data_IF_450947646027
#
_entry.id   IF_450947646027
#
_cell.length_a   1.000
_cell.length_b   1.000
_cell.length_c   1.000
_cell.angle_alpha   90.00
_cell.angle_beta   90.00
_cell.angle_gamma   90.00
#
_symmetry.space_group_name_H-M   'P 1'
#
loop_
_entity.id
_entity.type
_entity.pdbx_description
1 polymer ?
#
# COMPACT_ATOMS: atom_id res chain seq x y z
N UNK A 1 -13.70 -1.45 34.80
CA UNK A 1 -14.07 -0.65 34.43
C UNK A 1 -15.27 -0.15 34.42
N UNK A 2 -16.47 -0.99 34.02
CA UNK A 2 -17.99 -1.21 33.87
C UNK A 2 -18.66 -1.05 35.37
N UNK A 3 -17.78 -1.77 36.72
CA UNK A 3 -18.36 -2.17 37.87
C UNK A 3 -17.84 -1.23 38.88
N UNK A 4 -16.36 -0.73 38.44
CA UNK A 4 -15.82 0.29 39.49
C UNK A 4 -16.18 1.99 39.12
N UNK A 5 -17.10 2.03 37.81
CA UNK A 5 -17.31 3.38 37.41
C UNK A 5 -16.39 4.08 36.59
N UNK A 6 -16.07 3.57 36.03
CA UNK A 6 -14.76 4.25 34.86
C UNK A 6 -14.81 4.04 33.25
N UNK A 7 -16.15 2.89 32.96
CA UNK A 7 -16.91 3.16 31.59
C UNK A 7 -18.17 2.82 31.71
N UNK A 8 -19.07 3.88 30.74
CA UNK A 8 -20.29 4.06 30.98
C UNK A 8 -20.54 3.33 29.30
N UNK A 9 -21.87 2.35 28.97
CA UNK A 9 -22.18 1.78 27.91
C UNK A 9 -22.93 3.72 27.77
N UNK A 10 -23.36 3.41 26.61
CA UNK A 10 -24.03 5.00 26.36
C UNK A 10 -25.32 4.37 24.84
N UNK A 11 -24.90 3.06 25.03
CA UNK A 11 -26.06 2.57 24.15
C UNK A 11 -25.42 2.33 22.79
N UNK A 12 -26.25 2.07 21.75
CA UNK A 12 -26.38 2.45 19.96
C UNK A 12 -26.52 3.88 19.64
N UNK A 13 -24.85 4.75 19.25
CA UNK A 13 -25.23 6.06 18.98
C UNK A 13 -24.93 5.90 17.64
N UNK A 14 -25.26 7.08 16.82
CA UNK A 14 -24.71 7.72 15.11
C UNK A 14 -25.61 6.87 14.23
N UNK A 15 -24.73 7.30 13.00
CA UNK A 15 -25.34 6.88 11.69
C UNK A 15 -25.05 4.92 11.46
N UNK A 16 -25.48 4.35 11.11
CA UNK A 16 -25.40 3.09 10.56
C UNK A 16 -23.96 2.67 9.61
N UNK A 17 -22.86 1.79 9.61
CA UNK A 17 -21.86 1.26 9.51
C UNK A 17 -22.42 -0.11 8.91
N UNK A 18 -20.95 -0.03 7.53
CA UNK A 18 -20.94 -1.19 7.30
C UNK A 18 -19.56 -1.77 7.08
N UNK A 19 -19.22 -2.85 7.16
CA UNK A 19 -18.12 -3.68 7.10
C UNK A 19 -17.07 -3.61 5.86
N UNK A 20 -15.89 -3.33 5.64
CA UNK A 20 -14.86 -3.40 4.49
C UNK A 20 -14.45 -4.36 4.59
N UNK A 21 -13.57 -4.97 3.63
CA UNK A 21 -12.16 -6.31 3.42
C UNK A 21 -11.80 -6.32 5.03
N UNK A 22 -11.37 -5.48 5.36
CA UNK A 22 -10.82 -5.20 6.40
C UNK A 22 -11.46 -6.35 8.15
N UNK A 23 -12.48 -6.13 7.64
CA UNK A 23 -14.03 -6.24 9.02
C UNK A 23 -14.04 -5.35 9.99
N UNK A 24 -12.86 -4.66 10.49
CA UNK A 24 -12.73 -3.82 11.13
C UNK A 24 -13.04 -2.18 10.80
N UNK A 25 -12.65 -1.91 9.99
CA UNK A 25 -12.37 -0.65 9.64
C UNK A 25 -14.31 -0.60 8.64
N UNK A 26 -14.97 0.31 9.72
CA UNK A 26 -16.44 0.72 9.19
C UNK A 26 -16.38 2.03 8.57
N UNK A 27 -17.68 1.19 7.19
CA UNK A 27 -17.28 3.17 6.21
C UNK A 27 -18.96 3.23 6.84
N UNK A 28 -19.53 4.74 6.70
CA UNK A 28 -20.80 5.26 6.77
C UNK A 28 -21.78 4.69 5.62
N UNK A 29 -22.76 4.01 6.36
CA UNK A 29 -23.92 3.30 5.36
C UNK A 29 -24.51 4.62 4.86
N UNK A 30 -25.29 5.58 5.70
CA UNK A 30 -25.61 6.66 5.30
C UNK A 30 -25.26 8.00 4.03
N UNK A 31 -23.86 8.30 4.67
CA UNK A 31 -23.07 9.39 3.90
C UNK A 31 -21.54 8.27 3.79
N UNK A 32 -21.44 8.33 2.71
CA UNK A 32 -20.33 7.52 1.84
C UNK A 32 -18.94 8.35 2.19
N UNK A 33 -19.51 9.60 2.06
CA UNK A 33 -18.10 10.75 2.16
C UNK A 33 -17.48 11.15 3.41
N UNK A 34 -18.74 10.01 4.27
CA UNK A 34 -17.78 10.19 6.20
C UNK A 34 -16.97 9.48 6.24
N UNK A 35 -15.95 10.11 7.06
CA UNK A 35 -14.56 9.32 7.67
C UNK A 35 -15.40 7.66 8.09
N UNK A 36 -14.39 6.98 7.55
CA UNK A 36 -14.15 5.09 7.88
C UNK A 36 -14.18 5.68 9.31
N UNK A 37 -14.05 4.39 9.90
CA UNK A 37 -13.91 4.23 11.37
C UNK A 37 -13.26 2.94 11.45
N UNK A 38 -11.76 2.61 12.00
CA UNK A 38 -10.90 1.58 12.29
C UNK A 38 -11.19 1.21 13.63
N UNK A 39 -11.69 0.08 14.40
CA UNK A 39 -11.80 -0.53 15.33
C UNK A 39 -10.67 -1.57 16.20
N UNK A 40 -10.72 -1.37 17.13
CA UNK A 40 -9.81 -2.84 17.52
C UNK A 40 -10.85 -3.93 17.76
N UNK A 41 -10.42 -4.95 17.13
CA UNK A 41 -11.58 -6.10 17.28
C UNK A 41 -10.69 -7.41 17.72
N UNK A 42 -11.17 -8.02 19.05
CA UNK A 42 -10.67 -9.45 19.53
C UNK A 42 -10.49 -10.24 18.40
N UNK A 43 -10.34 -10.99 17.70
CA UNK A 43 -10.16 -11.59 16.69
C UNK A 43 -9.03 -12.17 15.76
N UNK A 44 -8.42 -13.60 15.68
CA UNK A 44 -6.95 -14.03 14.61
C UNK A 44 -7.89 -13.40 13.03
N UNK A 45 -7.09 -12.91 11.87
CA UNK A 45 -7.73 -12.99 10.60
C UNK A 45 -6.41 -12.93 9.73
N UNK A 46 -5.97 -14.21 9.00
CA UNK A 46 -4.80 -14.63 8.28
C UNK A 46 -3.50 -14.46 9.20
N UNK A 47 -3.72 -14.93 10.31
CA UNK A 47 -2.83 -15.09 11.28
C UNK A 47 -2.41 -14.02 12.56
N UNK A 48 -2.64 -12.85 12.00
CA UNK A 48 -2.95 -11.05 12.85
C UNK A 48 -3.77 -11.31 13.75
N UNK A 49 -4.12 -11.10 15.03
CA UNK A 49 -4.60 -10.21 15.74
C UNK A 49 -4.85 -8.88 15.25
N UNK A 50 -6.61 -8.30 15.44
CA UNK A 50 -6.57 -7.39 14.65
C UNK A 50 -6.88 -6.62 16.38
N UNK A 51 -6.06 -6.52 17.27
CA UNK A 51 -6.26 -4.85 18.08
C UNK A 51 -5.50 -4.23 17.31
N UNK A 52 -5.97 -2.90 17.68
CA UNK A 52 -4.80 -1.65 17.57
C UNK A 52 -3.83 -0.96 18.77
N UNK A 53 -2.36 -1.51 18.26
CA UNK A 53 -1.60 -1.06 19.24
C UNK A 53 -1.51 0.15 19.46
N UNK A 54 -1.35 0.72 20.97
CA UNK A 54 -1.40 2.06 21.49
C UNK A 54 -0.46 2.96 20.92
N UNK A 55 0.62 2.16 20.82
CA UNK A 55 1.64 3.13 19.63
C UNK A 55 1.08 3.32 17.92
N UNK A 56 0.70 2.75 17.53
CA UNK A 56 0.53 2.74 16.05
C UNK A 56 -1.18 3.75 16.18
N UNK A 57 -1.49 3.52 17.00
CA UNK A 57 -2.91 4.82 17.20
C UNK A 57 -2.48 6.32 17.02
N UNK A 58 -0.94 6.29 18.61
CA UNK A 58 -0.79 7.82 18.67
C UNK A 58 -0.18 8.61 17.36
N UNK A 59 0.41 7.62 16.54
CA UNK A 59 1.45 8.06 15.34
C UNK A 59 0.63 8.13 13.51
N UNK A 60 -0.45 7.45 13.92
CA UNK A 60 -1.54 7.81 12.77
C UNK A 60 -1.52 8.87 12.33
N UNK A 61 -2.23 9.68 12.99
CA UNK A 61 -2.06 11.12 12.52
C UNK A 61 -0.94 11.84 12.15
N UNK A 62 0.14 11.64 12.72
CA UNK A 62 1.40 12.34 12.47
C UNK A 62 1.97 11.81 11.09
N UNK A 63 2.12 10.55 11.35
CA UNK A 63 2.55 10.08 9.66
C UNK A 63 1.47 10.48 8.55
N UNK A 64 0.33 10.30 9.16
CA UNK A 64 -0.73 10.72 7.66
C UNK A 64 -0.43 11.87 7.58
N UNK A 65 -0.10 13.28 8.40
CA UNK A 65 -0.31 14.42 7.97
C UNK A 65 1.66 14.74 6.78
N UNK A 66 2.21 14.21 7.88
CA UNK A 66 3.81 13.95 7.08
C UNK A 66 3.91 13.56 5.52
N UNK A 67 2.97 12.68 5.12
CA UNK A 67 3.32 12.00 4.18
C UNK A 67 2.29 13.01 3.03
N UNK A 68 1.30 13.12 3.40
CA UNK A 68 0.35 13.83 2.96
C UNK A 68 1.11 15.23 2.28
N UNK A 69 1.57 15.63 3.36
CA UNK A 69 2.69 17.12 3.43
C UNK A 69 3.53 16.61 1.85
N UNK A 70 4.37 15.73 2.38
CA UNK A 70 5.14 15.13 0.91
C UNK A 70 4.38 15.17 -0.49
N UNK A 71 3.49 14.35 -0.33
CA UNK A 71 2.59 14.61 -1.45
C UNK A 71 1.89 15.54 -2.06
N UNK A 72 1.72 16.60 -1.13
CA UNK A 72 1.19 17.87 -1.77
C UNK A 72 2.02 18.69 -2.41
N UNK A 73 3.34 18.68 -1.70
CA UNK A 73 4.62 19.63 -2.37
C UNK A 73 5.06 19.04 -3.37
N UNK A 74 5.57 17.54 -3.62
CA UNK A 74 5.88 17.30 -4.77
C UNK A 74 5.30 17.28 -5.84
N UNK A 75 5.48 18.24 -7.24
CA UNK A 75 4.34 18.41 -8.06
C UNK A 75 4.63 17.21 -9.33
N UNK A 76 5.29 16.62 -8.95
CA UNK A 76 5.17 14.81 -9.82
C UNK A 76 3.72 14.39 -9.39
N UNK A 77 3.43 14.24 -8.19
CA UNK A 77 1.78 13.29 -7.56
C UNK A 77 1.05 13.65 -7.94
N UNK A 78 1.17 15.07 -8.45
CA UNK A 78 -0.17 15.75 -9.43
C UNK A 78 -0.30 15.85 -11.13
N UNK A 79 1.17 15.74 -11.32
CA UNK A 79 1.32 16.30 -12.74
C UNK A 79 1.60 14.39 -13.39
N UNK A 80 2.02 13.54 -13.29
CA UNK A 80 2.75 12.50 -13.56
C UNK A 80 2.44 11.20 -12.82
N UNK A 81 2.27 11.78 -11.25
CA UNK A 81 2.30 10.06 -10.79
C UNK A 81 0.98 10.22 -9.84
N UNK A 82 -0.30 10.52 -10.58
CA UNK A 82 -1.40 10.55 -9.60
C UNK A 82 -1.36 9.82 -8.50
N UNK A 83 -1.68 10.65 -7.19
CA UNK A 83 -1.58 9.88 -5.91
C UNK A 83 -2.13 10.91 -5.18
N UNK A 84 -3.57 9.99 -4.34
CA UNK A 84 -3.76 10.48 -3.04
C UNK A 84 -3.42 9.76 -2.20
N UNK A 85 -3.71 9.90 -1.13
CA UNK A 85 -3.29 9.25 0.73
C UNK A 85 -4.33 9.64 0.96
N UNK A 86 -5.40 8.29 2.02
CA UNK A 86 -6.45 8.78 2.91
C UNK A 86 -5.88 9.00 4.13
N UNK A 87 -5.73 10.26 4.89
CA UNK A 87 -5.30 10.51 6.15
C UNK A 87 -5.91 10.35 7.27
N UNK A 88 -5.46 9.18 7.61
CA UNK A 88 -5.72 8.68 9.52
C UNK A 88 -5.71 9.67 10.56
N UNK A 89 -6.60 10.97 9.95
CA UNK A 89 -6.29 12.01 10.86
C UNK A 89 -6.56 12.11 12.36
N UNK A 90 -7.17 10.92 12.74
CA UNK A 90 -7.52 11.27 14.42
C UNK A 90 -7.45 9.82 15.03
N UNK A 91 -6.87 9.97 16.01
CA UNK A 91 -7.02 8.59 17.02
C UNK A 91 -7.44 8.49 18.60
N UNK A 92 -7.87 7.54 18.67
CA UNK A 92 -8.77 7.39 20.51
C UNK A 92 -8.04 5.91 21.13
N UNK A 93 -7.37 6.14 21.86
CA UNK A 93 -7.31 4.67 23.15
C UNK A 93 -7.82 4.92 24.21
N UNK A 94 -8.28 3.80 24.87
CA UNK A 94 -8.67 3.30 26.32
C UNK A 94 -7.37 2.21 27.12
N UNK A 95 -6.64 2.87 28.36
CA UNK A 95 -6.59 1.93 28.54
C UNK A 95 -4.68 1.84 28.45
N UNK A 96 -4.33 3.36 27.68
CA UNK A 96 -2.84 3.04 26.79
C UNK A 96 -1.89 1.81 27.67
N UNK A 97 -1.55 2.21 28.64
CA UNK A 97 -0.57 1.76 29.23
C UNK A 97 -1.36 0.51 30.56
N UNK A 98 -2.52 -0.12 30.44
CA UNK A 98 -3.12 -1.11 30.62
C UNK A 98 -3.37 -2.41 30.40
N UNK A 99 -4.36 -3.28 31.48
CA UNK A 99 -4.69 -4.66 30.30
C UNK A 99 -5.24 -4.41 29.09
N UNK A 100 -6.19 -3.38 29.10
CA UNK A 100 -6.66 -3.44 27.90
C UNK A 100 -5.95 -2.51 26.72
N UNK A 101 -5.18 -2.10 26.71
CA UNK A 101 -4.19 -1.72 26.48
C UNK A 101 -4.17 -2.09 24.57
N UNK A 102 -4.69 -1.27 23.24
CA UNK A 102 -4.79 -1.74 22.44
C UNK A 102 -5.86 -2.45 21.93
N UNK A 103 -7.23 -3.08 22.84
CA UNK A 103 -8.25 -4.04 22.72
C UNK A 103 -9.62 -2.66 22.58
N UNK A 104 -9.36 -1.82 23.31
CA UNK A 104 -10.19 -0.80 22.90
C UNK A 104 -9.62 0.79 22.09
N UNK A 105 -9.43 0.92 21.26
CA UNK A 105 -9.19 2.05 19.85
C UNK A 105 -9.87 2.56 18.85
N UNK A 106 -9.83 3.14 18.66
CA UNK A 106 -10.67 3.50 16.99
C UNK A 106 -9.39 4.59 16.42
N UNK A 107 -8.91 4.74 15.32
CA UNK A 107 -9.03 4.92 14.02
C UNK A 107 -9.82 5.80 12.96
N UNK A 108 -10.04 7.58 13.01
CA UNK A 108 -10.32 7.83 12.02
C UNK A 108 -9.81 7.96 10.84
N UNK A 109 -10.24 7.42 9.56
CA UNK A 109 -9.68 7.62 8.20
C UNK A 109 -10.77 8.74 7.68
N UNK A 110 -9.75 9.32 6.31
CA UNK A 110 -10.58 9.51 5.21
C UNK A 110 -11.53 8.93 4.26
N UNK A 111 -12.56 9.08 3.58
CA UNK A 111 -13.42 8.14 2.97
C UNK A 111 -12.68 8.10 1.48
N UNK A 112 -12.64 7.63 1.06
CA UNK A 112 -12.58 7.10 -0.85
C UNK A 112 -13.60 8.46 -1.48
N UNK A 113 -14.87 8.37 -1.24
CA UNK A 113 -16.08 8.97 -1.10
C UNK A 113 -15.62 10.51 -1.57
N UNK A 114 -14.86 10.81 -0.41
CA UNK A 114 -14.70 12.43 -0.06
C UNK A 114 -13.39 13.08 -0.99
N UNK A 115 -12.55 12.41 -1.61
CA UNK A 115 -11.98 12.39 -2.50
C UNK A 115 -11.63 12.09 -3.82
N UNK A 116 -13.09 11.78 -4.44
CA UNK A 116 -13.34 11.45 -6.07
C UNK A 116 -13.62 12.67 -6.66
N UNK A 117 -12.98 12.47 -7.69
CA UNK A 117 -13.24 14.05 -8.60
C UNK A 117 -14.42 13.81 -9.52
N UNK A 118 -15.38 14.89 -9.66
CA UNK A 118 -16.46 14.27 -10.92
C UNK A 118 -16.08 13.22 -11.92
N UNK A 119 -16.93 12.54 -11.74
CA UNK A 119 -16.95 11.27 -13.06
C UNK A 119 -15.99 10.54 -12.28
N UNK A 120 -15.23 10.34 -11.51
CA UNK A 120 -14.53 9.49 -11.01
C UNK A 120 -15.43 8.43 -10.43
N UNK A 121 -15.12 6.89 -10.58
CA UNK A 121 -15.49 5.70 -9.41
C UNK A 121 -14.50 5.16 -8.84
N UNK A 122 -14.28 4.42 -7.60
CA UNK A 122 -13.27 3.93 -7.41
C UNK A 122 -13.57 2.69 -7.01
N UNK A 123 -12.67 1.33 -7.03
CA UNK A 123 -12.41 -0.23 -6.69
C UNK A 123 -11.26 -0.58 -5.77
N UNK A 124 -11.50 -1.56 -4.66
CA UNK A 124 -10.05 -1.69 -3.98
C UNK A 124 -9.08 -2.48 -5.52
N UNK A 125 -8.42 -2.62 -5.57
CA UNK A 125 -7.32 -3.07 -5.99
C UNK A 125 -7.32 -4.05 -6.67
N UNK A 126 -7.48 -5.17 -5.45
CA UNK A 126 -7.53 -6.65 -5.70
C UNK A 126 -8.80 -6.81 -6.13
N UNK A 127 -9.56 -6.43 -6.67
CA UNK A 127 -10.77 -6.20 -7.97
C UNK A 127 -9.85 -6.71 -8.99
N UNK A 128 -8.65 -6.16 -9.43
CA UNK A 128 -8.47 -6.06 -10.81
C UNK A 128 -7.89 -8.03 -10.56
N UNK A 129 -7.40 -8.67 -10.00
CA UNK A 129 -7.14 -9.95 -10.18
C UNK A 129 -8.61 -10.76 -9.69
N UNK A 130 -9.82 -10.47 -9.65
CA UNK A 130 -10.57 -11.20 -9.63
C UNK A 130 -11.93 -11.73 -10.65
N UNK A 131 -12.01 -12.99 -10.38
CA UNK A 131 -12.75 -13.82 -11.48
C UNK A 131 -14.32 -13.47 -10.91
N UNK A 132 -14.98 -13.53 -11.63
CA UNK A 132 -16.65 -13.56 -11.61
C UNK A 132 -17.45 -14.98 -11.56
N UNK A 133 -18.55 -15.42 -10.68
CA UNK A 133 -18.87 -16.77 -10.32
C UNK A 133 -19.56 -17.25 -11.86
N UNK A 134 -19.08 -16.52 -13.03
CA UNK A 134 -19.73 -17.20 -14.48
C UNK A 134 -18.12 -17.58 -14.91
N UNK A 135 -17.20 -17.31 -14.52
CA UNK A 135 -15.87 -17.49 -14.76
C UNK A 135 -15.16 -15.98 -15.47
N UNK A 136 -15.51 -15.02 -15.83
CA UNK A 136 -14.98 -14.16 -16.41
C UNK A 136 -14.56 -13.20 -15.18
N UNK A 137 -13.01 -12.78 -15.85
CA UNK A 137 -12.45 -11.87 -15.16
C UNK A 137 -13.48 -10.09 -14.79
N UNK A 138 -13.36 -9.71 -13.77
CA UNK A 138 -14.16 -8.80 -13.55
C UNK A 138 -13.64 -7.45 -14.09
N UNK A 139 -12.09 -7.26 -15.18
CA UNK A 139 -12.17 -6.19 -15.36
C UNK A 139 -12.06 -6.77 -17.17
N UNK A 140 -12.73 -7.57 -17.18
CA UNK A 140 -13.05 -7.69 -18.55
C UNK A 140 -13.82 -6.78 -19.76
N UNK A 141 -14.48 -6.44 -19.07
CA UNK A 141 -15.32 -5.04 -19.40
C UNK A 141 -14.73 -3.83 -20.33
N UNK A 142 -13.97 -3.73 -19.28
CA UNK A 142 -12.78 -2.52 -19.38
C UNK A 142 -11.65 -3.28 -20.40
N UNK A 143 -11.71 -3.96 -20.90
CA UNK A 143 -10.28 -4.95 -21.62
C UNK A 143 -10.87 -4.63 -22.70
N UNK A 144 -12.09 -5.11 -22.94
CA UNK A 144 -13.22 -4.87 -24.17
C UNK A 144 -13.02 -3.63 -24.54
N UNK A 145 -13.75 -2.70 -23.69
CA UNK A 145 -13.49 -1.32 -24.15
C UNK A 145 -12.30 -0.81 -24.81
N UNK A 146 -11.42 -0.82 -24.16
CA UNK A 146 -9.87 0.07 -23.78
C UNK A 146 -9.20 -0.98 -24.78
N UNK A 147 -9.00 -1.86 -24.90
CA UNK A 147 -7.88 -3.19 -25.26
C UNK A 147 -6.87 -3.30 -24.25
N UNK A 148 -6.43 -4.74 -23.84
CA UNK A 148 -5.73 -5.10 -22.97
C UNK A 148 -4.26 -4.18 -22.70
N UNK A 149 -3.71 -3.94 -23.88
CA UNK A 149 -2.28 -3.45 -24.07
C UNK A 149 -2.33 -1.82 -23.71
N UNK A 150 -3.25 -1.14 -24.30
CA UNK A 150 -3.14 0.21 -23.77
C UNK A 150 -4.01 0.33 -22.02
N UNK A 151 -4.79 -0.17 -21.86
CA UNK A 151 -5.10 -0.30 -20.45
C UNK A 151 -4.13 -0.25 -19.37
N UNK A 152 -3.28 -1.68 -19.81
CA UNK A 152 -2.50 -2.57 -19.01
C UNK A 152 -1.13 -1.25 -18.84
N UNK A 153 -0.97 -0.70 -19.89
CA UNK A 153 0.19 0.30 -19.73
C UNK A 153 -0.32 1.58 -19.11
N UNK A 154 -1.17 1.87 -19.10
CA UNK A 154 -1.97 3.03 -18.28
C UNK A 154 -2.35 2.32 -16.98
N UNK A 155 -2.87 1.13 -16.52
CA UNK A 155 -2.51 0.82 -14.97
C UNK A 155 -1.33 0.39 -14.58
N UNK A 156 -0.54 0.17 -14.72
CA UNK A 156 0.80 0.32 -14.28
C UNK A 156 1.80 1.61 -14.38
N UNK A 157 1.77 2.49 -15.41
CA UNK A 157 1.58 4.06 -14.74
C UNK A 157 0.80 4.40 -13.33
N UNK A 158 -0.14 4.27 -13.75
CA UNK A 158 -1.42 4.69 -12.26
C UNK A 158 -0.52 3.81 -10.84
N UNK A 159 -0.49 2.99 -11.31
CA UNK A 159 -0.26 1.76 -10.38
C UNK A 159 1.13 1.76 -9.25
N UNK A 160 1.65 1.46 -10.65
CA UNK A 160 3.56 1.51 -9.88
C UNK A 160 4.17 2.64 -9.93
N UNK A 161 3.85 3.69 -10.30
CA UNK A 161 5.29 4.86 -10.43
C UNK A 161 5.14 5.64 -9.48
N UNK A 162 3.63 6.65 -8.89
CA UNK A 162 3.46 6.90 -7.57
C UNK A 162 4.32 5.73 -6.41
N UNK A 163 4.01 4.75 -6.64
CA UNK A 163 4.83 3.68 -5.09
C UNK A 163 6.32 3.92 -5.65
N UNK A 164 6.89 3.57 -6.53
CA UNK A 164 7.83 4.06 -6.84
C UNK A 164 8.73 4.87 -6.95
N UNK A 165 8.11 6.05 -7.12
CA UNK A 165 8.42 7.64 -6.63
C UNK A 165 8.48 7.86 -5.33
N UNK A 166 7.57 7.52 -4.15
CA UNK A 166 7.94 7.59 -3.04
C UNK A 166 8.71 6.73 -2.80
N UNK A 167 9.35 5.42 -3.30
CA UNK A 167 10.49 4.59 -2.44
C UNK A 167 11.77 5.86 -3.10
N UNK A 168 11.88 5.91 -4.60
CA UNK A 168 13.42 6.05 -5.28
C UNK A 168 13.35 7.74 -4.91
N UNK A 169 12.47 8.53 -5.22
CA UNK A 169 12.51 9.73 -5.32
C UNK A 169 12.10 10.25 -3.17
N UNK A 170 11.81 9.75 -2.79
CA UNK A 170 11.54 9.89 -1.02
C UNK A 170 12.12 9.45 -0.37
N UNK A 171 12.27 8.29 -0.35
CA UNK A 171 12.78 7.10 0.58
C UNK A 171 12.21 6.98 1.53
N UNK A 172 10.66 6.15 1.45
CA UNK A 172 9.55 6.25 1.81
C UNK A 172 8.97 4.96 1.40
N UNK A 173 9.14 3.70 1.61
CA UNK A 173 8.09 2.31 1.11
C UNK A 173 6.99 2.33 1.93
N UNK A 174 5.76 2.10 1.02
CA UNK A 174 4.93 2.11 2.11
C UNK A 174 4.39 0.13 1.29
N UNK A 175 3.15 0.08 2.42
CA UNK A 175 2.72 -1.20 2.18
C UNK A 175 1.37 -1.28 0.97
N UNK A 176 2.07 -1.32 -0.38
CA UNK A 176 1.71 -1.52 -1.32
C UNK A 176 0.53 -2.79 -2.12
N UNK A 177 0.36 -3.38 -1.29
CA UNK A 177 -0.71 -4.68 -0.88
C UNK A 177 -2.03 -4.16 -1.74
N UNK A 178 -2.65 -4.85 -2.73
CA UNK A 178 -4.16 -5.35 -2.84
C UNK A 178 -4.94 -4.01 -1.98
N UNK A 179 -5.21 -4.45 -0.40
CA UNK A 179 -6.28 -4.17 -0.15
C UNK A 179 -5.57 -2.75 0.28
N UNK A 180 -4.59 -2.18 0.48
CA UNK A 180 -4.02 -0.45 1.10
C UNK A 180 -3.88 0.04 -0.60
N UNK A 181 -4.47 -0.33 -1.72
CA UNK A 181 -4.30 0.15 -2.74
C UNK A 181 -5.93 0.05 -2.85
N UNK A 182 -6.89 1.30 -3.67
CA UNK A 182 -7.55 1.71 -4.51
C UNK A 182 -7.29 2.35 -5.67
N UNK A 183 -7.78 1.87 -6.72
CA UNK A 183 -7.98 2.16 -8.14
C UNK A 183 -9.21 3.46 -8.36
N UNK A 184 -8.83 4.63 -8.83
CA UNK A 184 -9.73 5.43 -9.50
C UNK A 184 -9.74 5.44 -10.80
N UNK A 185 -10.64 5.50 -11.41
CA UNK A 185 -11.20 5.07 -13.12
C UNK A 185 -12.19 6.01 -13.55
N UNK A 186 -12.26 5.93 -14.69
CA UNK A 186 -13.65 7.10 -15.22
C UNK A 186 -13.92 5.96 -16.46
N UNK A 187 -14.83 5.53 -16.27
CA UNK A 187 -15.69 4.08 -16.76
C UNK A 187 -14.62 2.79 -17.41
N UNK A 188 -13.85 2.47 -16.18
CA UNK A 188 -12.69 1.64 -16.35
C UNK A 188 -11.25 2.16 -16.52
N UNK A 189 -11.17 3.19 -17.35
CA UNK A 189 -9.54 3.87 -17.62
C UNK A 189 -9.16 4.22 -16.08
N UNK A 190 -8.21 4.03 -16.40
CA UNK A 190 -7.17 4.02 -14.95
C UNK A 190 -6.42 5.89 -14.64
N UNK A 191 -7.14 6.07 -13.60
CA UNK A 191 -6.77 7.93 -13.33
C UNK A 191 -5.96 8.02 -12.34
N UNK A 192 -5.88 7.79 -11.04
CA UNK A 192 -4.96 8.01 -9.43
C UNK A 192 -5.09 6.75 -8.74
N UNK A 193 -3.96 6.55 -8.48
CA UNK A 193 -3.70 5.44 -7.23
C UNK A 193 -4.64 6.43 -5.38
N UNK A 194 -4.87 5.93 -4.98
CA UNK A 194 -5.39 6.10 -3.53
C UNK A 194 -4.66 4.90 -3.07
N UNK A 195 -3.93 5.06 -1.87
CA UNK A 195 -3.26 4.76 -0.83
C UNK A 195 -4.26 5.13 0.73
N UNK A 196 -3.88 4.13 1.63
CA UNK A 196 -4.67 3.73 3.15
C UNK A 196 -3.56 2.73 3.75
N UNK A 197 -3.94 3.10 5.14
CA UNK A 197 -3.41 2.46 6.19
C UNK A 197 -1.86 2.20 6.24
N UNK A 198 -1.62 3.59 7.46
CA UNK A 198 -0.37 3.82 6.97
C UNK A 198 -0.01 3.71 8.77
N UNK A 199 -0.61 3.89 9.43
CA UNK A 199 -0.26 3.63 10.94
C UNK A 199 0.50 2.49 11.14
N UNK A 200 0.68 1.02 10.67
CA UNK A 200 1.47 -0.23 10.84
C UNK A 200 2.41 -0.53 10.17
N UNK A 201 1.99 0.32 8.61
CA UNK A 201 2.47 -0.30 7.43
C UNK A 201 3.29 0.71 6.58
N UNK A 202 4.11 1.43 6.81
CA UNK A 202 5.22 2.57 6.46
C UNK A 202 6.65 2.56 6.66
N UNK A 203 7.86 2.37 6.25
CA UNK A 203 9.06 2.11 6.38
C UNK A 203 9.95 2.99 5.72
N UNK A 204 10.98 3.73 6.52
CA UNK A 204 11.67 5.16 5.92
C UNK A 204 13.45 4.88 6.50
N UNK A 205 14.15 5.01 5.65
CA UNK A 205 15.36 5.50 6.03
C UNK A 205 15.87 6.61 6.60
N UNK A 206 16.28 7.44 7.67
CA UNK A 206 16.32 8.43 7.90
C UNK A 206 17.51 9.16 6.83
N UNK A 207 18.42 8.05 6.21
CA UNK A 207 19.82 8.52 5.44
C UNK A 207 19.37 8.48 4.21
N UNK A 208 18.39 8.47 4.04
CA UNK A 208 17.65 8.10 2.17
C UNK A 208 16.84 9.33 2.38
N UNK A 209 15.98 9.74 3.10
CA UNK A 209 15.09 10.71 3.33
C UNK A 209 15.94 11.82 2.09
N UNK A 210 14.65 12.35 1.46
CA UNK A 210 14.78 13.54 0.19
C UNK A 210 14.55 14.71 1.08
N UNK A 211 13.83 14.75 2.54
CA UNK A 211 14.10 15.75 2.87
C UNK A 211 14.10 15.65 4.43
N UNK A 212 15.34 15.53 5.15
CA UNK A 212 15.68 14.72 6.79
C UNK A 212 14.78 15.76 8.05
N UNK A 213 14.64 16.97 7.19
CA UNK A 213 14.39 17.91 8.06
C UNK A 213 12.99 18.06 8.36
N UNK A 214 12.15 17.53 7.57
CA UNK A 214 10.69 17.44 7.99
C UNK A 214 10.30 15.70 8.10
N UNK A 215 10.93 14.87 9.19
CA UNK A 215 11.06 13.80 9.25
C UNK A 215 10.41 13.62 11.38
N UNK A 216 8.70 12.75 10.67
CA UNK A 216 8.00 13.05 11.91
C UNK A 216 9.22 13.01 13.08
N UNK A 217 8.50 13.52 14.72
CA UNK A 217 9.02 13.44 15.79
C UNK A 217 8.65 11.91 16.38
N UNK A 218 8.97 10.81 15.93
CA UNK A 218 8.87 9.73 16.35
C UNK A 218 9.06 9.73 17.93
N UNK A 219 10.38 9.98 18.51
CA UNK A 219 11.19 9.88 19.43
C UNK A 219 10.14 10.58 20.92
N UNK A 220 9.72 11.48 20.37
CA UNK A 220 9.09 12.47 21.22
C UNK A 220 7.17 11.80 21.78
N UNK A 221 7.05 11.31 20.36
CA UNK A 221 5.35 11.07 20.45
C UNK A 221 4.96 10.06 21.38
N UNK A 222 6.05 8.77 21.65
CA UNK A 222 5.56 7.75 22.46
C UNK A 222 7.10 6.77 23.32
N UNK A 223 7.25 6.54 24.15
CA UNK A 223 8.46 6.40 24.61
C UNK A 223 8.81 5.45 24.27
N UNK A 224 8.33 4.24 23.64
CA UNK A 224 8.31 2.86 23.14
C UNK A 224 9.70 3.16 21.79
N UNK A 225 9.05 4.48 20.80
CA UNK A 225 9.98 4.87 19.98
C UNK A 225 11.40 4.86 20.09
N UNK A 226 11.78 5.67 20.97
CA UNK A 226 12.82 6.11 21.69
C UNK A 226 13.78 4.95 21.66
N UNK A 227 13.31 3.79 22.54
CA UNK A 227 13.84 2.32 23.04
C UNK A 227 13.91 1.67 22.11
N UNK A 228 13.35 1.59 20.78
CA UNK A 228 12.92 0.70 19.51
C UNK A 228 14.08 0.82 18.64
N UNK A 229 14.51 -0.37 18.48
CA UNK A 229 15.60 -1.19 17.37
C UNK A 229 15.17 -0.53 15.80
N UNK A 230 16.55 -0.27 14.88
CA UNK A 230 15.62 -0.17 13.56
C UNK A 230 14.89 -1.12 13.01
N UNK A 231 14.36 -0.99 12.20
CA UNK A 231 13.22 -2.16 11.81
C UNK A 231 12.43 -2.86 12.61
N UNK A 232 11.92 -2.25 13.81
CA UNK A 232 11.37 -2.27 14.98
C UNK A 232 9.53 -2.16 14.78
N UNK A 233 9.74 -0.81 14.23
CA UNK A 233 8.99 0.30 14.05
C UNK A 233 8.62 0.79 12.33
N UNK A 234 9.03 2.23 12.45
CA UNK A 234 8.88 2.69 11.04
C UNK A 234 10.38 2.99 10.28
N UNK A 235 11.56 3.18 11.18
CA UNK A 235 12.50 3.63 10.75
C UNK A 235 13.14 2.31 10.57
N UNK A 236 14.43 2.31 9.14
CA UNK A 236 15.37 1.59 8.77
C UNK A 236 16.92 1.93 8.75
N UNK A 237 17.56 0.89 9.17
CA UNK A 237 19.02 1.49 8.75
C UNK A 237 19.66 1.17 7.61
N UNK A 238 18.97 0.02 6.68
CA UNK A 238 19.18 -0.26 6.15
C UNK A 238 18.10 -0.28 4.41
N UNK A 239 18.47 0.25 3.41
CA UNK A 239 18.06 0.74 2.12
C UNK A 239 17.35 -0.99 1.36
N UNK A 240 17.64 -2.24 2.20
CA UNK A 240 16.97 -3.64 2.01
C UNK A 240 15.67 -3.52 2.23
N UNK A 241 14.89 -3.24 3.38
CA UNK A 241 14.25 -3.51 3.92
C UNK A 241 12.78 -2.40 3.40
N UNK A 242 13.05 -1.14 3.13
CA UNK A 242 12.45 -0.27 2.02
C UNK A 242 12.30 -0.84 0.67
N UNK A 243 13.18 -1.39 0.11
CA UNK A 243 13.21 -2.47 -0.95
C UNK A 243 12.33 -3.41 -0.95
N UNK A 244 12.45 -4.23 0.01
CA UNK A 244 11.98 -5.44 0.24
C UNK A 244 10.28 -5.38 0.89
N UNK A 245 9.97 -4.17 1.31
CA UNK A 245 8.48 -3.73 1.67
C UNK A 245 7.80 -3.41 0.47
N UNK A 246 8.78 -2.97 -0.55
CA UNK A 246 8.09 -2.37 -1.96
C UNK A 246 7.94 -3.69 -3.04
N UNK A 247 8.93 -4.58 -3.20
CA UNK A 247 9.22 -5.61 -3.99
C UNK A 247 8.25 -6.86 -3.44
N UNK A 248 8.01 -7.30 -2.02
CA UNK A 248 6.78 -7.79 -1.68
C UNK A 248 5.80 -7.35 -2.05
N UNK A 249 5.44 -6.23 -1.29
CA UNK A 249 4.36 -5.63 -1.42
C UNK A 249 3.56 -5.35 -2.91
N UNK A 250 4.13 -4.96 -3.90
CA UNK A 250 3.87 -4.71 -5.15
C UNK A 250 3.91 -5.18 -6.32
N UNK A 251 5.09 -6.12 -5.84
CA UNK A 251 5.40 -6.95 -7.15
C UNK A 251 4.98 -8.38 -6.74
N UNK A 252 5.70 -9.13 -5.61
CA UNK A 252 5.15 -10.18 -5.66
C UNK A 252 3.79 -10.49 -5.25
N UNK A 253 3.21 -10.01 -4.07
CA UNK A 253 2.31 -10.23 -3.53
C UNK A 253 0.75 -9.63 -4.01
N UNK A 254 1.25 -8.89 -4.96
CA UNK A 254 0.00 -8.29 -5.49
C UNK A 254 -0.01 -8.46 -7.26
N UNK A 255 1.06 -8.03 -8.16
CA UNK A 255 1.10 -7.62 -9.98
C UNK A 255 1.11 -8.87 -9.97
N UNK A 256 1.55 -9.93 -9.22
CA UNK A 256 1.96 -11.43 -10.19
C UNK A 256 0.73 -12.19 -9.35
N UNK A 257 -0.47 -11.84 -8.90
CA UNK A 257 -1.69 -12.07 -8.92
C UNK A 257 -2.68 -11.33 -10.69
N UNK A 258 -2.42 -10.57 -10.72
CA UNK A 258 -3.02 -9.97 -12.07
C UNK A 258 -2.19 -10.31 -13.26
N UNK A 259 -1.06 -10.56 -13.34
CA UNK A 259 -0.23 -11.51 -14.19
C UNK A 259 -0.58 -12.40 -14.99
N UNK A 260 -1.19 -13.67 -13.33
CA UNK A 260 -1.86 -15.21 -13.68
C UNK A 260 -3.14 -14.58 -14.08
N UNK A 261 -3.67 -13.81 -13.60
CA UNK A 261 -5.21 -13.58 -14.35
C UNK A 261 -4.99 -13.21 -15.61
N UNK A 262 -4.16 -12.36 -16.38
CA UNK A 262 -3.72 -11.75 -17.57
C UNK A 262 -3.44 -13.01 -18.64
N UNK A 263 -2.58 -13.45 -17.77
CA UNK A 263 -1.79 -14.91 -18.65
C UNK A 263 -2.99 -16.06 -18.82
N UNK A 264 -4.15 -16.06 -17.81
CA UNK A 264 -5.13 -17.39 -18.18
C UNK A 264 -6.15 -17.03 -18.77
N UNK A 265 -6.74 -15.57 -19.20
CA UNK A 265 -8.27 -15.06 -19.17
C UNK A 265 -7.55 -14.45 -20.41
N UNK A 266 -7.00 -14.05 -20.40
CA UNK A 266 -6.77 -12.80 -21.89
C UNK A 266 -5.69 -13.17 -22.84
N UNK A 267 -4.43 -14.27 -22.66
CA UNK A 267 -3.38 -15.04 -23.04
C UNK A 267 -2.43 -14.10 -23.27
N UNK A 268 -2.10 -12.99 -22.49
CA UNK A 268 -0.79 -12.24 -22.34
C UNK A 268 0.03 -13.09 -21.69
N UNK A 269 1.28 -13.41 -22.16
CA UNK A 269 2.28 -14.17 -21.32
C UNK A 269 2.76 -13.21 -19.94
N UNK A 270 3.08 -14.14 -18.76
CA UNK A 270 3.66 -13.29 -18.34
C UNK A 270 5.13 -12.48 -18.11
N UNK A 271 5.76 -13.10 -18.73
CA UNK A 271 7.12 -12.65 -19.09
C UNK A 271 6.66 -10.76 -20.20
N UNK A 272 5.48 -11.24 -21.21
CA UNK A 272 5.59 -9.86 -21.78
C UNK A 272 4.83 -8.98 -20.35
N UNK A 273 4.25 -9.10 -19.44
CA UNK A 273 3.76 -8.38 -18.31
C UNK A 273 5.00 -7.75 -17.73
N UNK A 274 5.67 -8.29 -17.28
CA UNK A 274 6.83 -8.19 -16.38
C UNK A 274 7.32 -7.36 -17.34
N UNK A 275 7.98 -7.74 -18.54
CA UNK A 275 8.47 -6.36 -19.13
C UNK A 275 8.10 -5.45 -19.69
N UNK A 276 6.52 -5.13 -19.42
CA UNK A 276 6.00 -3.72 -19.56
C UNK A 276 6.12 -3.47 -18.21
N UNK A 277 6.05 -4.04 -16.65
CA UNK A 277 6.36 -3.32 -15.31
C UNK A 277 7.79 -2.44 -15.76
N UNK A 278 8.91 -3.23 -16.09
CA UNK A 278 10.01 -2.98 -16.24
C UNK A 278 10.59 -1.78 -17.46
N UNK A 279 9.50 -1.60 -18.34
CA UNK A 279 9.77 -0.36 -19.66
C UNK A 279 9.10 0.96 -18.80
N UNK A 280 8.04 0.44 -17.77
CA UNK A 280 7.33 1.69 -16.90
C UNK A 280 8.78 2.25 -16.05
N UNK A 281 9.25 1.51 -15.36
CA UNK A 281 10.16 1.74 -14.29
C UNK A 281 11.44 2.42 -15.00
N UNK A 282 12.43 1.67 -16.47
CA UNK A 282 13.34 2.39 -16.97
C UNK A 282 12.77 4.00 -17.52
N UNK A 283 11.37 3.52 -17.90
CA UNK A 283 10.72 5.30 -18.63
C UNK A 283 10.58 5.79 -17.33
N UNK A 284 10.62 5.91 -16.18
CA UNK A 284 11.06 6.11 -14.69
C UNK A 284 12.02 6.99 -14.62
N UNK A 285 13.13 6.15 -14.92
CA UNK A 285 14.43 6.37 -14.81
C UNK A 285 15.34 7.04 -15.75
N UNK A 286 14.92 7.06 -17.00
CA UNK A 286 15.07 7.77 -18.14
C UNK A 286 14.70 9.54 -17.63
N UNK A 287 13.33 9.68 -17.13
CA UNK A 287 12.41 10.93 -16.50
C UNK A 287 13.31 11.48 -15.60
N UNK A 288 13.29 10.91 -14.83
CA UNK A 288 13.42 11.52 -13.08
C UNK A 288 15.14 11.37 -13.00
N UNK A 289 15.76 11.24 -13.86
CA UNK A 289 17.43 10.33 -13.52
C UNK A 289 17.92 10.41 -12.11
N UNK A 290 16.99 9.48 -11.50
CA UNK A 290 17.64 9.27 -10.56
C UNK A 290 18.45 8.00 -9.76
N UNK A 291 19.69 7.91 -10.82
CA UNK A 291 20.49 7.21 -10.84
C UNK A 291 21.44 6.66 -9.61
N UNK A 292 21.51 7.32 -8.87
CA UNK A 292 22.36 7.03 -7.53
C UNK A 292 21.87 6.58 -6.69
N UNK A 293 20.12 7.20 -6.59
CA UNK A 293 19.25 6.39 -5.80
C UNK A 293 18.90 5.03 -5.95
N UNK A 294 18.71 4.82 -7.48
CA UNK A 294 18.26 3.41 -7.89
C UNK A 294 19.35 2.07 -7.53
N UNK A 295 20.66 2.73 -7.67
CA UNK A 295 21.85 1.91 -7.26
C UNK A 295 22.21 1.80 -6.00
N UNK A 296 21.99 3.08 -5.20
CA UNK A 296 21.80 2.62 -3.99
C UNK A 296 21.20 1.28 -3.41
N UNK A 297 19.69 1.74 -3.82
CA UNK A 297 18.56 0.21 -3.74
C UNK A 297 19.10 -0.85 -3.80
N UNK A 298 19.72 -1.41 -4.97
CA UNK A 298 19.70 -2.40 -5.33
C UNK A 298 18.48 -3.01 -6.15
N UNK A 299 17.70 -2.23 -6.99
CA UNK A 299 16.58 -2.88 -7.65
C UNK A 299 16.88 -3.09 -8.98
N UNK A 300 18.24 -3.74 -9.15
CA UNK A 300 18.38 -4.81 -10.20
C UNK A 300 19.28 -5.74 -9.83
N UNK A 301 19.24 -5.88 -8.67
CA UNK A 301 20.20 -7.37 -8.05
C UNK A 301 19.44 -8.40 -8.56
N UNK A 302 20.22 -9.02 -8.86
CA UNK A 302 19.77 -10.74 -9.57
C UNK A 302 18.54 -11.64 -8.84
N UNK A 303 18.45 -11.83 -6.95
CA UNK A 303 18.27 -11.64 -6.50
C UNK A 303 17.64 -11.08 -5.12
N UNK A 304 16.53 -11.15 -4.92
CA UNK A 304 15.71 -10.34 -3.66
C UNK A 304 15.31 -11.56 -2.40
N UNK A 305 15.66 -10.73 -1.08
CA UNK A 305 14.63 -11.56 -0.28
C UNK A 305 13.24 -10.97 -0.49
N UNK A 306 12.38 -12.07 0.24
CA UNK A 306 10.86 -11.58 -0.02
C UNK A 306 10.66 -12.50 1.56
N UNK A 307 9.29 -12.20 2.14
CA UNK A 307 8.86 -12.75 3.43
C UNK A 307 8.27 -14.51 3.04
N UNK A 308 8.53 -14.86 3.78
CA UNK A 308 8.13 -16.32 4.02
C UNK A 308 7.10 -16.64 5.03
N UNK A 309 5.56 -15.84 4.25
CA UNK A 309 4.17 -16.05 5.39
C UNK A 309 3.81 -17.03 5.68
N UNK A 310 4.00 -18.61 4.32
CA UNK A 310 3.64 -19.46 4.53
C UNK A 310 3.99 -19.98 6.00
N UNK A 311 5.60 -20.02 5.86
CA UNK A 311 6.43 -20.50 6.81
C UNK A 311 6.22 -20.21 8.31
N UNK A 312 6.24 -18.84 8.52
CA UNK A 312 5.84 -18.09 9.98
C UNK A 312 4.85 -19.23 10.09
N UNK A 313 4.06 -18.99 9.51
CA UNK A 313 2.24 -18.99 10.16
C UNK A 313 2.82 -20.86 10.62
N UNK A 314 2.89 -21.74 9.88
CA UNK A 314 3.41 -23.03 10.16
C UNK A 314 4.25 -23.45 10.80
N UNK A 315 5.55 -22.83 11.37
CA UNK A 315 6.66 -22.94 12.23
C UNK A 315 6.36 -22.30 13.38
N UNK A 316 5.05 -21.08 13.40
CA UNK A 316 4.87 -20.47 14.74
C UNK A 316 6.05 -19.84 15.01
N UNK A 317 6.82 -19.31 14.23
CA UNK A 317 8.69 -18.35 14.61
C UNK A 317 8.05 -17.23 15.11
N UNK A 318 8.64 -17.09 16.36
CA UNK A 318 9.15 -15.00 16.74
C UNK A 318 10.19 -14.79 15.92
N UNK A 319 9.05 -13.80 14.83
CA UNK A 319 10.01 -13.39 14.12
C UNK A 319 9.64 -13.38 12.41
N UNK A 320 10.06 -12.47 11.56
CA UNK A 320 9.90 -12.60 9.94
C UNK A 320 10.53 -13.56 9.46
N UNK A 321 10.83 -14.55 8.43
CA UNK A 321 11.50 -15.22 7.61
C UNK A 321 11.31 -15.22 6.59
N UNK A 322 12.49 -14.97 5.95
CA UNK A 322 12.71 -14.40 4.63
C UNK A 322 13.64 -15.62 3.56
N UNK A 323 13.20 -15.56 2.37
CA UNK A 323 14.20 -16.83 1.68
C UNK A 323 14.49 -15.39 0.36
N UNK A 324 15.52 -16.12 -0.87
CA UNK A 324 16.12 -15.55 -2.14
C UNK A 324 14.71 -16.15 -3.09
N UNK A 325 14.77 -15.13 -3.87
CA UNK A 325 14.04 -15.75 -5.08
C UNK A 325 14.53 -14.54 -6.11
N UNK A 326 14.50 -15.55 -7.62
CA UNK A 326 15.07 -14.42 -8.79
C UNK A 326 14.20 -13.09 -9.20
N UNK A 327 15.00 -11.83 -9.02
CA UNK A 327 14.20 -10.99 -9.63
C UNK A 327 14.07 -10.79 -10.72
N UNK A 328 12.53 -11.10 -11.31
CA UNK A 328 12.25 -10.31 -12.31
C UNK A 328 11.78 -8.91 -12.98
N UNK A 329 12.45 -8.06 -12.00
CA UNK A 329 13.29 -6.83 -12.71
C UNK A 329 14.92 -7.05 -13.07
N UNK A 330 15.21 -8.02 -12.77
CA UNK A 330 16.56 -8.05 -12.99
C UNK A 330 16.87 -8.49 -14.51
N UNK A 331 15.98 -9.53 -14.74
CA UNK A 331 16.57 -10.75 -15.84
C UNK A 331 15.94 -10.57 -17.00
N UNK A 332 16.01 -9.53 -17.26
CA UNK A 332 14.79 -9.32 -18.49
C UNK A 332 15.77 -8.71 -19.73
N UNK A 333 17.26 -8.85 -19.48
CA UNK A 333 18.22 -8.26 -21.11
C UNK A 333 18.17 -9.13 -22.15
N UNK A 334 17.06 -9.75 -22.22
CA UNK A 334 16.65 -10.26 -23.32
C UNK A 334 15.77 -9.67 -23.96
N UNK A 335 14.61 -9.25 -23.55
CA UNK A 335 13.71 -8.50 -24.45
C UNK A 335 13.98 -7.42 -24.84
N UNK A 336 15.26 -6.51 -24.47
CA UNK A 336 15.49 -5.41 -25.36
C UNK A 336 16.20 -5.21 -26.48
N UNK A 337 16.33 -7.00 -26.74
CA UNK A 337 16.92 -7.07 -28.06
C UNK A 337 16.41 -7.90 -29.49
N UNK A 338 14.89 -8.21 -28.81
CA UNK A 338 14.43 -8.41 -29.85
C UNK A 338 12.84 -8.07 -30.18
N UNK A 339 12.31 -6.87 -29.91
CA UNK A 339 11.54 -5.93 -30.32
C UNK A 339 11.62 -4.29 -30.87
N UNK A 340 12.40 -4.26 -32.26
CA UNK A 340 12.13 -3.44 -33.39
C UNK A 340 10.66 -2.68 -33.54
N UNK A 341 10.13 -1.67 -32.70
CA UNK A 341 9.22 -1.37 -32.91
C UNK A 341 9.39 -0.41 -34.44
N UNK A 342 9.49 -0.84 -35.65
CA UNK A 342 9.12 -0.37 -37.00
C UNK A 342 8.00 -1.13 -37.13
N UNK A 343 6.58 -0.44 -37.17
CA UNK A 343 5.31 -0.81 -37.84
C UNK A 343 4.58 -1.46 -36.31
N UNK A 344 3.15 -0.85 -35.89
CA UNK A 344 1.86 -1.06 -36.05
C UNK A 344 1.51 0.25 -35.88
#
# INVERSE_FOLDING_TARGET
WLADGRAYGLGALGPAYRASQSVRTLMNADDPARANVKLSLGIVNTASRRNLPPHAVDIAPVISTWLTGIVARDGHFQQRYPLVLLPEYAGIIADRDGPLAGQIGAIWRQSVEAVLLPGEAAVPFNLLAVTEPNGSPAIAPWIERYGLLPWLTRLLEVAVLPVWHLLVGHGIAVEAHAQNMVLTHRNGWPERLILRDFHDSIEYSPEFLREPAEEPPFFDLNPIFRDGAPNQYYWSDHLEALRELVMDTLFIYNLTDLSDLLALAFGLPEMEFWGRVQRCLEGYARRETPGARLAALGTQAPEILTESLMREKLLRTEGELHHAVPNILADLSFVAREVDYAAY
#
